data_IF_802300873423
#
_entry.id   IF_802300873423
#
_cell.length_a   1.000
_cell.length_b   1.000
_cell.length_c   1.000
_cell.angle_alpha   90.00
_cell.angle_beta   90.00
_cell.angle_gamma   90.00
#
_symmetry.space_group_name_H-M   'P 1'
#
loop_
_entity.id
_entity.type
_entity.pdbx_description
1 polymer ?
#
# COMPACT_ATOMS: atom_id res chain seq x y z
N UNK A 1 -15.62 34.33 -3.38
CA UNK A 1 -14.67 33.37 -3.96
C UNK A 1 -15.72 33.50 -5.62
N UNK A 2 -15.09 33.52 -6.13
CA UNK A 2 -15.39 33.21 -7.89
C UNK A 2 -15.10 32.05 -8.41
N UNK A 3 -15.87 31.12 -8.85
CA UNK A 3 -15.03 29.69 -9.49
C UNK A 3 -14.67 30.36 -10.86
N UNK A 4 -13.16 29.60 -11.06
CA UNK A 4 -13.11 29.65 -12.63
C UNK A 4 -13.37 28.35 -13.14
N UNK A 5 -14.49 28.94 -13.96
CA UNK A 5 -14.88 27.71 -14.97
C UNK A 5 -14.13 27.17 -15.83
N UNK A 6 -13.33 27.59 -16.48
CA UNK A 6 -12.06 27.26 -17.43
C UNK A 6 -11.30 26.27 -16.36
N UNK A 7 -10.97 26.67 -15.29
CA UNK A 7 -9.95 26.18 -14.27
C UNK A 7 -10.63 24.75 -13.82
N UNK A 8 -12.23 24.73 -13.78
CA UNK A 8 -13.28 23.55 -13.40
C UNK A 8 -13.19 22.61 -14.34
N UNK A 9 -13.23 23.26 -15.75
CA UNK A 9 -13.26 22.28 -16.82
C UNK A 9 -12.24 21.18 -17.22
N UNK A 10 -10.86 22.03 -17.06
CA UNK A 10 -9.24 21.14 -17.37
C UNK A 10 -9.22 20.46 -16.01
N UNK A 11 -10.05 20.49 -14.60
CA UNK A 11 -9.39 19.93 -13.63
C UNK A 11 -10.59 18.64 -13.45
N UNK A 12 -11.69 18.53 -14.25
CA UNK A 12 -12.74 17.59 -14.19
C UNK A 12 -12.00 16.63 -15.23
N UNK A 13 -11.37 16.84 -16.19
CA UNK A 13 -10.73 16.06 -17.36
C UNK A 13 -9.40 15.55 -17.05
N UNK A 14 -8.33 15.83 -15.72
CA UNK A 14 -7.45 15.49 -14.95
C UNK A 14 -8.02 14.69 -14.15
N UNK A 15 -8.61 14.96 -13.14
CA UNK A 15 -9.55 14.22 -12.78
C UNK A 15 -10.27 12.45 -13.02
N UNK A 16 -10.08 12.87 -14.51
CA UNK A 16 -10.84 11.38 -15.06
C UNK A 16 -9.27 10.40 -15.33
N UNK A 17 -8.50 11.29 -15.74
CA UNK A 17 -7.71 10.42 -15.63
C UNK A 17 -6.55 10.12 -14.22
N UNK A 18 -6.98 11.32 -14.04
CA UNK A 18 -5.91 10.51 -12.82
C UNK A 18 -6.52 9.80 -11.58
N UNK A 19 -7.75 9.38 -11.36
CA UNK A 19 -8.72 8.60 -10.67
C UNK A 19 -8.24 6.75 -11.11
N UNK A 20 -7.92 6.98 -12.38
CA UNK A 20 -7.70 5.47 -12.60
C UNK A 20 -6.32 5.66 -11.96
N UNK A 21 -5.18 6.41 -11.95
CA UNK A 21 -3.83 6.73 -11.08
C UNK A 21 -3.48 6.14 -9.75
N UNK A 22 -4.86 7.07 -9.35
CA UNK A 22 -4.82 6.86 -7.72
C UNK A 22 -5.57 5.49 -7.30
N UNK A 23 -6.21 4.99 -7.93
CA UNK A 23 -6.44 3.38 -7.80
C UNK A 23 -5.94 2.24 -8.05
N UNK A 24 -4.47 2.81 -8.76
CA UNK A 24 -3.90 1.63 -9.28
C UNK A 24 -2.38 1.87 -8.18
N UNK A 25 -2.43 3.66 -7.88
CA UNK A 25 -1.76 3.40 -6.36
C UNK A 25 -2.03 3.16 -4.84
N UNK A 26 -3.28 2.64 -5.07
CA UNK A 26 -4.06 3.13 -3.68
C UNK A 26 -3.81 1.09 -3.37
N UNK A 27 -4.19 0.33 -4.65
CA UNK A 27 -4.07 -1.19 -4.95
C UNK A 27 -2.67 -1.66 -4.75
N UNK A 28 -1.92 -1.03 -5.36
CA UNK A 28 -0.56 -1.25 -5.19
C UNK A 28 0.14 -1.00 -3.72
N UNK A 29 -0.61 0.11 -3.08
CA UNK A 29 0.00 0.10 -1.38
C UNK A 29 -0.63 -0.85 -0.47
N UNK A 30 -2.26 -1.14 -1.20
CA UNK A 30 -2.75 -2.27 -0.31
C UNK A 30 -2.16 -3.89 -0.72
N UNK A 31 -1.53 -3.94 -1.90
CA UNK A 31 -1.33 -5.29 -2.19
C UNK A 31 0.23 -5.15 -1.10
N UNK A 32 1.15 -4.33 -1.25
CA UNK A 32 2.49 -4.25 -0.24
C UNK A 32 2.17 -4.47 1.14
N UNK A 33 0.78 -3.99 1.54
CA UNK A 33 0.71 -4.15 2.58
C UNK A 33 -0.08 -6.06 3.33
N UNK A 34 -0.53 -6.73 2.34
CA UNK A 34 -1.01 -7.72 2.19
C UNK A 34 -0.07 -8.76 2.00
N UNK A 35 1.44 -8.42 1.44
CA UNK A 35 2.42 -9.17 1.49
C UNK A 35 3.49 -9.10 3.08
N UNK A 36 3.19 -7.63 3.26
CA UNK A 36 4.19 -7.80 4.69
C UNK A 36 3.34 -8.24 5.67
N UNK A 37 2.09 -8.27 6.12
CA UNK A 37 1.30 -9.35 6.90
C UNK A 37 1.15 -10.99 6.68
N UNK A 38 1.45 -10.86 5.26
CA UNK A 38 1.32 -12.38 4.70
C UNK A 38 2.58 -13.45 4.95
N UNK A 39 3.82 -12.24 5.41
CA UNK A 39 4.81 -12.79 5.29
C UNK A 39 5.18 -12.94 6.88
N UNK A 40 4.86 -11.87 7.88
CA UNK A 40 4.76 -11.60 9.30
C UNK A 40 4.06 -12.97 9.67
N UNK A 41 2.86 -12.98 9.19
CA UNK A 41 1.99 -14.08 9.79
C UNK A 41 2.54 -15.62 9.64
N UNK A 42 3.33 -15.51 8.47
CA UNK A 42 3.62 -16.81 7.74
C UNK A 42 4.47 -18.20 9.12
N UNK A 43 5.27 -18.09 10.35
CA UNK A 43 6.28 -18.23 10.52
C UNK A 43 4.71 -18.83 11.82
N UNK A 44 3.81 -18.01 12.24
CA UNK A 44 2.72 -18.73 12.96
C UNK A 44 1.84 -19.49 12.60
N UNK A 45 1.75 -19.41 10.78
CA UNK A 45 0.46 -20.31 10.38
C UNK A 45 1.18 -21.71 10.12
N UNK A 46 2.67 -21.68 9.67
CA UNK A 46 3.34 -23.01 9.75
C UNK A 46 3.71 -23.69 11.24
N UNK A 47 3.42 -22.82 12.69
CA UNK A 47 3.70 -23.20 13.74
C UNK A 47 2.15 -24.02 13.99
N UNK A 48 1.24 -23.79 14.06
CA UNK A 48 -0.24 -24.31 13.71
C UNK A 48 -0.51 -25.14 13.27
N UNK A 49 0.05 -24.88 11.61
CA UNK A 49 -0.38 -26.23 10.71
C UNK A 49 0.35 -27.29 11.25
N UNK A 50 1.96 -27.20 11.97
CA UNK A 50 2.62 -28.44 11.99
C UNK A 50 1.40 -29.04 13.44
N UNK A 51 1.39 -28.37 14.86
CA UNK A 51 0.23 -28.75 15.90
C UNK A 51 -0.53 -29.62 15.72
N UNK A 52 -1.39 -28.90 14.31
CA UNK A 52 -3.06 -29.21 13.79
C UNK A 52 -2.67 -30.67 12.75
N UNK A 53 -1.51 -31.26 12.96
CA UNK A 53 -1.11 -32.40 12.15
C UNK A 53 -1.78 -32.06 10.29
N UNK A 54 -1.73 -31.01 9.81
CA UNK A 54 -2.65 -30.29 8.52
C UNK A 54 -1.63 -30.94 7.67
N UNK A 55 -0.18 -30.64 7.83
CA UNK A 55 0.57 -30.82 6.53
C UNK A 55 2.27 -30.94 7.25
N UNK A 56 3.03 -32.09 6.57
CA UNK A 56 4.32 -32.15 7.25
C UNK A 56 5.33 -30.86 6.66
N UNK A 57 6.02 -30.09 7.57
CA UNK A 57 7.12 -29.05 7.41
C UNK A 57 8.58 -30.00 7.44
N UNK A 58 9.28 -29.68 6.54
CA UNK A 58 10.76 -29.51 6.91
C UNK A 58 11.10 -28.60 7.39
N UNK A 59 12.03 -28.95 8.10
CA UNK A 59 12.86 -28.01 8.95
C UNK A 59 13.42 -26.86 8.30
N UNK A 60 13.78 -27.01 6.42
CA UNK A 60 14.19 -25.93 6.06
C UNK A 60 12.83 -24.88 5.29
N UNK A 61 11.78 -24.92 5.53
CA UNK A 61 10.61 -24.36 5.34
C UNK A 61 10.23 -23.15 6.57
N UNK A 62 10.64 -23.91 7.88
CA UNK A 62 10.53 -23.18 8.92
C UNK A 62 11.86 -22.00 9.20
N UNK A 63 12.60 -22.68 8.94
CA UNK A 63 13.93 -21.57 8.49
C UNK A 63 13.83 -20.31 7.50
N UNK A 64 13.60 -21.11 6.47
CA UNK A 64 13.26 -19.75 5.49
C UNK A 64 11.77 -18.83 5.64
N UNK A 65 10.70 -19.55 6.41
CA UNK A 65 9.85 -18.57 7.05
C UNK A 65 10.06 -17.99 7.70
N UNK A 66 10.86 -18.45 8.84
CA UNK A 66 11.29 -17.08 9.67
C UNK A 66 12.39 -16.11 8.98
N UNK A 67 13.51 -16.38 8.17
CA UNK A 67 14.21 -15.48 7.58
C UNK A 67 13.23 -14.40 7.02
N UNK A 68 12.16 -15.02 6.19
CA UNK A 68 11.39 -14.13 5.24
C UNK A 68 10.49 -12.87 6.54
N UNK A 69 10.12 -13.66 7.52
CA UNK A 69 9.23 -12.62 8.45
C UNK A 69 10.20 -12.11 9.10
N UNK A 70 11.73 -11.93 9.28
CA UNK A 70 12.36 -11.33 9.88
C UNK A 70 13.14 -10.17 8.78
N UNK A 71 12.69 -10.06 7.25
CA UNK A 71 13.26 -9.55 6.64
C UNK A 71 11.90 -8.63 6.14
N UNK A 72 10.94 -9.68 6.47
CA UNK A 72 9.32 -8.52 6.35
C UNK A 72 9.46 -7.23 7.50
N UNK A 73 9.66 -7.35 8.35
CA UNK A 73 9.61 -6.90 9.87
C UNK A 73 11.01 -5.49 9.41
N UNK A 74 12.30 -6.21 9.50
CA UNK A 74 13.59 -5.50 9.32
C UNK A 74 13.14 -4.71 7.57
N UNK A 75 13.17 -4.65 6.56
CA UNK A 75 13.37 -3.65 5.26
C UNK A 75 12.24 -3.68 4.87
N UNK A 76 10.81 -4.39 4.56
CA UNK A 76 9.68 -4.41 3.71
C UNK A 76 8.57 -3.62 4.35
N UNK A 77 8.62 -3.67 5.75
CA UNK A 77 7.61 -2.68 6.60
C UNK A 77 8.05 -1.47 6.75
N UNK A 78 9.70 -1.48 7.01
CA UNK A 78 9.56 0.51 7.01
C UNK A 78 9.15 1.02 5.40
N UNK A 79 9.20 0.24 4.62
CA UNK A 79 9.18 0.76 2.83
C UNK A 79 7.98 0.72 2.60
N UNK A 80 7.10 -0.18 3.54
CA UNK A 80 5.37 -0.22 3.01
C UNK A 80 5.17 1.32 3.99
N UNK A 81 5.75 1.10 5.01
CA UNK A 81 5.44 2.96 5.91
C UNK A 81 5.64 3.94 4.74
N UNK A 82 6.94 3.74 4.51
CA UNK A 82 7.47 4.99 3.73
C UNK A 82 6.80 5.02 2.56
N UNK A 83 6.35 4.21 1.42
CA UNK A 83 5.14 4.19 0.58
C UNK A 83 4.08 4.93 0.85
N UNK A 84 3.25 4.27 1.85
CA UNK A 84 2.06 5.01 2.10
C UNK A 84 2.18 6.21 2.85
N UNK A 85 2.98 6.57 3.24
CA UNK A 85 3.32 8.19 3.39
C UNK A 85 3.10 9.04 2.40
N UNK A 86 4.11 8.70 1.50
CA UNK A 86 4.57 8.88 0.23
C UNK A 86 3.14 9.23 -0.92
N UNK A 87 2.24 7.84 -0.61
CA UNK A 87 1.36 8.35 -1.12
C UNK A 87 -0.26 9.28 -0.96
N UNK A 88 -0.12 8.95 0.71
CA UNK A 88 -0.87 10.05 1.59
C UNK A 88 -0.17 11.13 0.85
N UNK A 89 0.58 11.82 0.97
CA UNK A 89 1.14 12.96 0.96
C UNK A 89 1.39 13.73 -0.91
N UNK A 90 1.36 12.56 -1.92
CA UNK A 90 0.52 12.84 -3.12
C UNK A 90 -0.91 13.64 -2.96
N UNK A 91 -1.85 12.71 -2.27
CA UNK A 91 -3.19 13.27 -2.25
C UNK A 91 -3.35 14.29 -1.71
N UNK A 92 -2.51 14.72 -0.19
CA UNK A 92 -3.13 16.10 0.21
C UNK A 92 -2.58 17.04 -0.79
N UNK A 93 -1.50 16.92 -1.63
CA UNK A 93 -0.68 17.86 -2.62
C UNK A 93 -1.89 18.44 -3.78
N UNK A 94 -2.62 17.16 -4.20
CA UNK A 94 -3.16 17.28 -5.02
C UNK A 94 -4.90 18.23 -4.68
N UNK A 95 -4.87 17.51 -3.21
CA UNK A 95 -6.24 18.22 -2.78
C UNK A 95 -6.18 20.10 -2.53
N UNK A 96 -5.08 20.50 -1.95
CA UNK A 96 -4.58 21.75 -2.12
C UNK A 96 -4.58 22.71 -3.18
N UNK A 97 -4.04 21.68 -4.80
CA UNK A 97 -3.51 22.10 -5.29
C UNK A 97 -5.00 22.36 -6.37
N UNK A 98 -6.43 21.70 -5.99
CA UNK A 98 -7.64 21.77 -6.51
C UNK A 98 -8.10 22.79 -6.26
N UNK A 99 -7.71 23.20 -4.44
CA UNK A 99 -8.71 24.04 -3.98
C UNK A 99 -8.01 25.68 -4.53
N UNK A 100 -6.43 25.30 -4.70
CA UNK A 100 -6.15 26.68 -4.84
C UNK A 100 -6.19 26.91 -6.19
N UNK A 101 -6.49 26.44 -7.59
CA UNK A 101 -6.54 26.64 -8.82
C UNK A 101 -8.38 26.68 -8.58
N UNK A 102 -9.01 25.82 -7.94
CA UNK A 102 -10.39 26.42 -8.22
C UNK A 102 -10.88 28.03 -7.59
N UNK A 103 -10.42 28.23 -6.22
CA UNK A 103 -10.65 28.88 -5.33
C UNK A 103 -9.31 30.50 -5.50
N UNK A 104 -9.24 30.95 -6.76
CA UNK A 104 -8.43 32.08 -6.90
C UNK A 104 -9.16 33.16 -7.22
#
# INVERSE_FOLDING_TARGET
MKINMVALVGLLFLDLILVGIGIALIALVFSLWVVVVSFIASPFLVVVAHFLDFQEFTIWRIVLGSVFAALSFTVILPFAKTATSKVKQLFINYFVFHQQSLYK
#
